data_IF_643542823302
#
_entry.id   IF_643542823302
#
_cell.length_a   1.000
_cell.length_b   1.000
_cell.length_c   1.000
_cell.angle_alpha   90.00
_cell.angle_beta   90.00
_cell.angle_gamma   90.00
#
_symmetry.space_group_name_H-M   'P 1'
#
loop_
_entity.id
_entity.type
_entity.pdbx_description
1 polymer ?
#
# COMPACT_ATOMS: atom_id res chain seq x y z
N UNK A 1 -19.88 16.01 5.89
CA UNK A 1 -18.94 15.42 7.32
C UNK A 1 -18.39 13.90 6.23
N UNK A 2 -17.22 13.66 5.37
CA UNK A 2 -17.09 13.44 4.64
C UNK A 2 -15.46 12.93 4.86
N UNK A 3 -14.55 13.84 5.17
CA UNK A 3 -13.06 13.88 5.16
C UNK A 3 -12.74 13.36 6.61
N UNK A 4 -13.11 13.35 7.91
CA UNK A 4 -13.00 13.29 9.29
C UNK A 4 -12.90 11.54 9.37
N UNK A 5 -13.79 10.85 8.75
CA UNK A 5 -14.45 9.71 9.29
C UNK A 5 -13.83 8.87 7.98
N UNK A 6 -14.04 9.10 6.95
CA UNK A 6 -13.57 8.68 5.19
C UNK A 6 -12.49 8.53 4.84
N UNK A 7 -11.64 9.17 5.03
CA UNK A 7 -10.15 9.72 5.10
C UNK A 7 -9.61 9.85 6.28
N UNK A 8 -9.48 10.66 6.84
CA UNK A 8 -8.13 11.09 7.63
C UNK A 8 -8.13 10.33 8.93
N UNK A 9 -8.66 9.91 9.48
CA UNK A 9 -8.99 9.29 10.70
C UNK A 9 -9.05 7.68 10.35
N UNK A 10 -8.14 7.06 11.28
CA UNK A 10 -7.98 5.58 11.50
C UNK A 10 -8.66 4.49 11.75
N UNK A 11 -9.43 3.32 11.77
CA UNK A 11 -10.38 3.37 12.27
C UNK A 11 -9.69 2.18 13.55
N UNK A 12 -10.28 2.08 14.33
CA UNK A 12 -9.73 1.57 16.08
C UNK A 12 -9.50 0.71 15.81
N UNK A 13 -10.10 -0.64 14.91
CA UNK A 13 -10.48 -2.28 14.95
C UNK A 13 -8.59 -2.13 14.19
N UNK A 14 -8.58 -1.62 13.30
CA UNK A 14 -6.99 -2.16 12.87
C UNK A 14 -6.09 -1.06 12.08
N UNK A 15 -5.74 -0.28 12.79
CA UNK A 15 -5.28 1.27 13.20
C UNK A 15 -5.39 1.62 11.53
N UNK A 16 -6.30 1.07 10.47
CA UNK A 16 -5.87 1.60 9.08
C UNK A 16 -7.04 2.66 8.57
N UNK A 17 -5.92 3.61 7.47
CA UNK A 17 -6.91 4.60 6.75
C UNK A 17 -7.65 3.64 5.59
N UNK A 18 -9.16 3.79 5.24
CA UNK A 18 -9.44 3.61 4.12
C UNK A 18 -8.93 3.05 3.07
N UNK A 19 -7.88 4.49 2.36
CA UNK A 19 -6.53 3.81 1.39
C UNK A 19 -5.76 2.27 1.66
N UNK A 20 -5.39 2.51 2.66
CA UNK A 20 -4.43 1.07 3.31
C UNK A 20 -5.12 0.39 3.35
N UNK A 21 -6.50 -0.18 3.66
CA UNK A 21 -7.16 -1.58 3.26
C UNK A 21 -7.38 -1.88 1.80
N UNK A 22 -7.96 -0.95 1.03
CA UNK A 22 -8.40 -1.31 -0.53
C UNK A 22 -6.62 -0.99 -1.05
N UNK A 23 -5.70 -0.82 -0.90
CA UNK A 23 -4.52 -1.21 -1.25
C UNK A 23 -4.04 -3.33 -0.79
N UNK A 24 -4.05 -3.12 0.58
CA UNK A 24 -3.79 -4.58 1.21
C UNK A 24 -4.97 -5.23 0.52
N UNK A 25 -6.65 -5.23 0.37
CA UNK A 25 -7.46 -5.93 -0.17
C UNK A 25 -6.91 -6.04 -1.63
N UNK A 26 -6.51 -5.34 -2.28
CA UNK A 26 -6.63 -5.44 -3.98
C UNK A 26 -5.42 -6.40 -3.88
N UNK A 27 -4.08 -6.66 -3.17
CA UNK A 27 -3.18 -6.82 -3.69
C UNK A 27 -2.96 -8.60 -3.04
N UNK A 28 -4.35 -8.74 -2.35
CA UNK A 28 -4.58 -9.84 -1.54
C UNK A 28 -5.49 -10.42 -3.09
N UNK A 29 -6.78 -10.11 -3.29
CA UNK A 29 -7.44 -10.27 -4.51
C UNK A 29 -6.18 -11.16 -6.03
N UNK A 30 -5.69 -9.78 -6.13
CA UNK A 30 -4.50 -10.41 -7.10
C UNK A 30 -3.22 -11.28 -6.54
N UNK A 31 -3.55 -11.72 -5.56
CA UNK A 31 -2.96 -12.81 -5.22
C UNK A 31 -1.44 -12.59 -5.02
N UNK A 32 -0.88 -11.26 -4.40
CA UNK A 32 0.38 -10.72 -4.17
C UNK A 32 1.26 -10.95 -3.32
N UNK A 33 0.72 -12.32 -2.52
CA UNK A 33 1.47 -12.95 -1.44
C UNK A 33 3.13 -12.74 -1.11
N UNK A 34 3.49 -12.67 -0.08
CA UNK A 34 5.01 -12.91 0.14
C UNK A 34 5.82 -13.95 -0.33
N UNK A 35 5.29 -15.24 -0.33
CA UNK A 35 5.90 -15.86 -1.32
C UNK A 35 6.16 -15.66 -3.21
N UNK A 36 5.60 -14.71 -3.34
CA UNK A 36 5.07 -14.63 -4.62
C UNK A 36 5.82 -13.59 -5.12
N UNK A 37 6.89 -13.71 -6.80
CA UNK A 37 7.70 -12.50 -7.42
C UNK A 37 6.63 -11.52 -6.96
N UNK A 38 7.57 -10.30 -6.53
CA UNK A 38 6.77 -8.77 -7.03
C UNK A 38 6.35 -8.49 -8.12
N UNK A 39 5.30 -7.56 -8.00
CA UNK A 39 4.36 -7.04 -9.08
C UNK A 39 4.78 -5.46 -9.31
N UNK A 40 4.36 -5.05 -10.58
CA UNK A 40 4.86 -3.39 -10.77
C UNK A 40 4.18 -2.79 -9.96
N UNK A 41 4.31 -1.54 -9.34
CA UNK A 41 3.83 -0.84 -8.89
C UNK A 41 2.36 0.10 -9.24
N UNK A 42 2.76 0.33 -10.69
CA UNK A 42 1.84 0.74 -11.77
C UNK A 42 0.65 -0.36 -11.87
N UNK A 43 0.77 -1.98 -11.98
CA UNK A 43 -0.57 -2.94 -11.62
C UNK A 43 -0.74 -2.24 -10.82
N UNK A 44 -0.67 -2.27 -9.19
CA UNK A 44 -0.52 -2.02 -8.29
C UNK A 44 -1.94 -1.16 -7.81
N UNK A 45 -1.46 0.17 -7.95
CA UNK A 45 -1.95 1.52 -8.46
C UNK A 45 -3.29 1.37 -9.00
N UNK A 46 -3.40 0.89 -10.78
CA UNK A 46 -4.37 0.90 -11.19
C UNK A 46 -5.29 -0.20 -10.66
N UNK A 47 -5.05 -1.16 -10.48
CA UNK A 47 -6.14 -2.42 -9.91
C UNK A 47 -6.82 -1.50 -8.84
N UNK A 48 -6.10 -0.54 -7.65
CA UNK A 48 -6.72 0.03 -6.46
C UNK A 48 -7.59 1.19 -7.03
N UNK A 49 -7.25 2.02 -8.10
CA UNK A 49 -7.92 3.35 -8.49
C UNK A 49 -9.06 2.67 -9.37
N UNK A 50 -8.72 1.58 -9.74
CA UNK A 50 -10.03 1.14 -11.21
C UNK A 50 -11.14 0.77 -10.57
N UNK A 51 -10.95 -0.06 -9.03
CA UNK A 51 -12.10 -1.12 -8.49
C UNK A 51 -12.31 -0.52 -7.05
N UNK A 52 -11.32 -0.14 -6.70
CA UNK A 52 -11.56 0.60 -4.83
C UNK A 52 -11.49 1.73 -4.59
N UNK A 53 -10.70 2.00 -5.05
CA UNK A 53 -10.27 3.43 -4.75
C UNK A 53 -10.20 4.87 -6.00
N UNK A 54 -11.80 5.19 -6.12
CA UNK A 54 -11.96 6.28 -7.66
C UNK A 54 -11.61 7.53 -7.28
N UNK A 55 -9.95 7.63 -7.01
CA UNK A 55 -8.93 8.92 -6.55
C UNK A 55 -7.59 9.11 -7.30
N UNK A 56 -7.25 9.73 -6.91
CA UNK A 56 -6.05 10.07 -7.97
C UNK A 56 -5.39 8.82 -7.63
N UNK A 57 -4.15 8.00 -8.63
CA UNK A 57 -3.24 7.59 -8.51
C UNK A 57 -1.96 7.52 -7.70
N UNK A 58 -1.34 9.43 -7.72
CA UNK A 58 -0.53 9.44 -6.87
C UNK A 58 -0.68 9.23 -5.64
N UNK A 59 -1.79 10.17 -4.75
CA UNK A 59 -2.20 9.64 -3.19
C UNK A 59 -2.42 7.62 -3.18
N UNK A 60 -2.75 6.70 -3.76
CA UNK A 60 -2.66 5.29 -3.45
C UNK A 60 -1.07 5.17 -3.84
N UNK A 61 -0.10 5.37 -4.71
CA UNK A 61 0.87 5.15 -4.93
C UNK A 61 1.89 5.67 -3.84
N UNK A 62 1.65 6.94 -3.55
CA UNK A 62 2.66 7.39 -1.57
C UNK A 62 2.37 6.69 -0.76
N UNK A 63 1.25 6.01 -0.79
CA UNK A 63 0.76 5.09 0.39
C UNK A 63 1.47 3.77 0.44
N UNK A 64 1.26 3.57 -0.23
CA UNK A 64 2.14 2.07 -1.31
C UNK A 64 3.47 2.45 -0.38
N UNK A 65 4.24 3.64 -1.29
CA UNK A 65 5.90 4.24 -1.02
C UNK A 65 5.71 3.92 0.53
N UNK A 66 4.94 4.68 1.52
CA UNK A 66 5.39 4.41 2.67
C UNK A 66 4.76 3.32 3.55
N UNK A 67 4.11 2.61 3.35
CA UNK A 67 3.73 1.32 3.63
C UNK A 67 5.11 0.28 3.61
N UNK A 68 5.53 0.40 2.74
CA UNK A 68 7.37 -0.23 2.46
C UNK A 68 8.59 0.50 2.70
N UNK A 69 8.42 1.35 3.49
CA UNK A 69 9.99 2.13 3.95
C UNK A 69 9.77 1.91 5.49
N UNK A 70 10.95 0.91 5.72
CA UNK A 70 11.68 0.35 6.85
C UNK A 70 11.10 1.71 8.51
N UNK A 71 11.90 2.73 8.20
CA UNK A 71 11.94 4.08 8.71
C UNK A 71 10.61 5.33 9.10
N UNK A 72 9.45 4.43 7.89
CA UNK A 72 8.15 5.05 8.01
C UNK A 72 7.62 4.41 9.06
N UNK A 73 7.40 2.42 9.09
CA UNK A 73 6.60 1.90 10.03
C UNK A 73 7.57 0.90 10.74
N UNK A 74 7.33 1.07 12.02
CA UNK A 74 7.74 0.14 12.83
C UNK A 74 7.71 -1.52 12.22
N UNK A 75 6.33 -1.69 11.62
CA UNK A 75 6.32 -3.36 11.14
C UNK A 75 5.95 -2.67 9.93
N UNK A 76 6.75 -2.68 9.07
CA UNK A 76 6.32 -2.78 7.50
C UNK A 76 5.34 -3.67 6.90
N UNK A 77 4.30 -3.28 5.87
CA UNK A 77 2.97 -4.08 5.28
C UNK A 77 3.28 -4.66 3.92
N UNK A 78 4.41 -3.77 3.22
CA UNK A 78 5.16 -3.69 1.95
C UNK A 78 6.20 -4.60 1.47
N UNK A 79 6.80 -5.01 1.30
CA UNK A 79 8.23 -5.16 1.06
C UNK A 79 8.62 -4.95 -0.73
N UNK A 80 9.31 -3.43 -1.05
CA UNK A 80 9.86 -2.88 -1.35
C UNK A 80 11.32 -3.40 -2.27
N UNK A 81 11.53 -3.94 -3.11
CA UNK A 81 12.86 -4.15 -4.01
C UNK A 81 13.55 -2.88 -4.27
N UNK A 82 12.60 -1.76 -4.70
CA UNK A 82 13.50 -0.34 -5.69
C UNK A 82 13.19 0.95 -4.49
N UNK A 83 12.75 0.84 -3.66
CA UNK A 83 12.24 1.65 -2.73
C UNK A 83 13.45 2.88 -2.02
N UNK A 84 14.88 2.23 -1.95
CA UNK A 84 15.51 2.48 -0.89
C UNK A 84 16.58 3.70 -0.88
N UNK A 85 15.81 5.26 -0.97
CA UNK A 85 16.92 6.13 -0.61
C UNK A 85 16.47 6.71 0.95
N UNK A 86 17.56 6.98 1.72
CA UNK A 86 17.38 7.20 3.14
C UNK A 86 17.58 9.12 2.82
N UNK A 87 16.34 9.57 3.03
CA UNK A 87 16.11 10.91 3.32
C UNK A 87 15.11 11.44 2.80
N UNK A 88 14.99 12.73 1.73
CA UNK A 88 14.37 13.60 1.52
C UNK A 88 13.65 13.28 -0.02
N UNK A 89 14.72 12.47 -0.45
CA UNK A 89 14.35 12.29 -1.74
C UNK A 89 13.04 11.52 -2.37
N UNK A 90 12.35 12.05 -3.26
CA UNK A 90 10.99 11.27 -3.54
C UNK A 90 11.16 9.86 -4.05
N UNK A 91 10.29 8.92 -3.70
CA UNK A 91 10.19 7.68 -4.46
C UNK A 91 10.66 7.75 -6.02
N UNK A 92 10.94 6.53 -6.58
CA UNK A 92 11.36 6.24 -8.15
C UNK A 92 9.55 6.36 -8.27
N UNK A 93 9.23 6.68 -9.98
CA UNK A 93 8.43 6.43 -10.51
C UNK A 93 7.55 5.13 -10.37
N UNK A 94 6.23 4.99 -10.30
CA UNK A 94 5.33 3.68 -10.07
C UNK A 94 5.89 2.69 -11.13
N UNK A 95 6.60 3.09 -12.67
CA UNK A 95 6.57 2.60 -13.47
C UNK A 95 7.79 1.63 -13.43
N UNK A 96 8.59 2.01 -12.57
CA UNK A 96 10.03 1.72 -12.07
C UNK A 96 9.79 0.28 -10.83
N UNK A 97 8.98 0.81 -9.76
CA UNK A 97 9.08 0.11 -8.80
C UNK A 97 8.31 -1.14 -8.47
N UNK A 98 8.57 -1.95 -8.16
CA UNK A 98 7.94 -3.40 -7.46
C UNK A 98 7.75 -3.73 -5.71
N UNK A 99 6.40 -4.07 -5.92
CA UNK A 99 6.05 -4.30 -4.68
C UNK A 99 5.25 -5.49 -4.52
N UNK A 100 5.48 -5.83 -3.09
CA UNK A 100 5.10 -7.81 -2.42
C UNK A 100 4.52 -7.21 -0.95
N UNK A 101 3.66 -8.11 -0.60
CA UNK A 101 2.75 -8.34 0.60
C UNK A 101 3.91 -8.47 2.05
N UNK A 102 4.00 -8.01 3.05
CA UNK A 102 5.23 -8.84 3.97
C UNK A 102 4.65 -9.82 4.50
N UNK A 103 5.17 -10.49 5.00
CA UNK A 103 5.29 -11.74 5.82
C UNK A 103 4.35 -11.38 7.04
N UNK A 104 3.38 -11.07 7.63
CA UNK A 104 2.52 -10.67 8.63
C UNK A 104 1.28 -11.55 8.86
N UNK A 105 0.93 -11.41 10.36
CA UNK A 105 -0.05 -12.06 10.89
C UNK A 105 -1.37 -12.08 10.18
N UNK A 106 -2.14 -13.40 9.73
CA UNK A 106 -3.94 -13.23 8.90
C UNK A 106 -4.19 -12.22 9.56
N UNK A 107 -4.10 -11.91 10.82
CA UNK A 107 -5.07 -10.80 11.03
C UNK A 107 -5.44 -9.00 10.28
N UNK A 108 -4.61 -9.02 9.47
CA UNK A 108 -4.24 -7.86 8.64
C UNK A 108 -4.98 -8.42 7.26
N UNK A 109 -5.28 -9.29 6.98
CA UNK A 109 -5.67 -10.56 5.72
C UNK A 109 -7.13 -10.65 5.52
N UNK A 110 -7.91 -10.44 7.06
CA UNK A 110 -9.24 -10.44 6.75
C UNK A 110 -10.12 -9.87 6.31
N UNK A 111 -9.48 -8.45 5.16
CA UNK A 111 -10.28 -7.56 5.22
C UNK A 111 -10.81 -7.38 3.54
#
# INVERSE_FOLDING_TARGET
MHVIVGRALPDSRDGLKPVHRRILYAMHVMNNDWNKPPKKSMRIVGDVTGKYHPHGDTGAYETIVRMGQWWSLRYMLLISKELWFYGWDPPAAARYTKQECQKLPRTFRRL
#
